data_IF_869752710089
#
_entry.id   IF_869752710089
#
_cell.length_a   1.000
_cell.length_b   1.000
_cell.length_c   1.000
_cell.angle_alpha   90.00
_cell.angle_beta   90.00
_cell.angle_gamma   90.00
#
_symmetry.space_group_name_H-M   'P 1'
#
loop_
_entity.id
_entity.type
_entity.pdbx_description
1 polymer ?
#
# COMPACT_ATOMS: atom_id res chain seq x y z
N UNK A 1 11.91 -2.84 -30.09
CA UNK A 1 12.53 -1.50 -29.55
C UNK A 1 11.47 -2.37 -28.22
N UNK A 2 11.90 -1.77 -27.29
CA UNK A 2 11.19 -2.01 -25.56
C UNK A 2 10.73 -1.16 -25.50
N UNK A 3 8.93 -1.03 -25.52
CA UNK A 3 8.37 0.54 -24.63
C UNK A 3 8.75 0.08 -23.44
N UNK A 4 9.03 1.41 -22.51
CA UNK A 4 9.14 1.82 -21.17
C UNK A 4 8.21 2.54 -20.39
N UNK A 5 7.22 2.36 -19.82
CA UNK A 5 6.16 2.62 -19.37
C UNK A 5 7.05 3.69 -17.66
N UNK A 6 7.05 4.74 -17.26
CA UNK A 6 7.54 4.88 -16.56
C UNK A 6 6.40 5.95 -15.46
N UNK A 7 5.67 5.64 -14.72
CA UNK A 7 4.93 5.80 -13.77
C UNK A 7 5.39 7.12 -13.33
N UNK A 8 4.78 8.92 -13.34
CA UNK A 8 5.33 9.60 -12.41
C UNK A 8 4.31 9.75 -11.18
N UNK A 9 5.21 9.91 -10.02
CA UNK A 9 4.41 10.21 -8.86
C UNK A 9 3.43 11.33 -8.75
N UNK A 10 2.46 11.23 -8.89
CA UNK A 10 1.32 12.43 -9.03
C UNK A 10 -0.19 11.42 -7.92
N UNK A 11 0.12 12.28 -6.83
CA UNK A 11 -0.92 12.21 -5.57
C UNK A 11 -2.23 12.85 -5.89
N UNK A 12 -2.52 13.79 -6.85
CA UNK A 12 -3.63 14.59 -7.45
C UNK A 12 -4.72 13.80 -7.32
N UNK A 13 -6.03 13.87 -6.84
CA UNK A 13 -6.79 13.17 -7.40
C UNK A 13 -6.97 11.93 -6.59
N UNK A 14 -6.47 11.07 -5.79
CA UNK A 14 -5.99 9.54 -5.37
C UNK A 14 -6.67 9.63 -4.19
N UNK A 15 -7.46 8.60 -3.41
CA UNK A 15 -7.90 8.18 -2.13
C UNK A 15 -6.96 7.03 -1.65
N UNK A 16 -6.74 7.20 -1.06
CA UNK A 16 -5.59 6.70 0.19
C UNK A 16 -6.24 6.09 1.01
N UNK A 17 -6.26 4.75 1.85
CA UNK A 17 -6.73 4.22 2.84
C UNK A 17 -5.09 3.71 3.43
N UNK A 18 -5.31 4.17 4.67
CA UNK A 18 -4.23 4.00 6.12
C UNK A 18 -4.59 2.70 6.70
N UNK A 19 -3.84 1.69 7.29
CA UNK A 19 -4.05 1.24 8.39
C UNK A 19 -3.23 0.86 9.07
N UNK A 20 -2.97 1.45 10.18
CA UNK A 20 -1.80 1.43 11.81
C UNK A 20 -2.15 0.46 12.51
N UNK A 21 -1.19 -0.34 12.64
CA UNK A 21 -1.17 -1.21 13.66
C UNK A 21 -0.62 -0.59 15.07
N UNK A 22 -1.06 -0.65 16.54
CA UNK A 22 -0.93 0.04 17.84
C UNK A 22 -0.16 -0.73 18.78
N UNK A 23 0.29 -1.91 18.41
CA UNK A 23 1.35 -2.56 19.20
C UNK A 23 2.62 -1.68 19.59
N UNK A 24 3.60 -1.53 18.57
CA UNK A 24 4.36 -0.53 18.77
C UNK A 24 4.04 0.91 18.74
N UNK A 25 3.81 1.54 19.24
CA UNK A 25 2.88 2.90 18.96
C UNK A 25 4.29 4.04 18.60
N UNK A 26 4.83 4.03 19.32
CA UNK A 26 5.90 4.79 19.00
C UNK A 26 6.61 5.23 17.56
N UNK A 27 6.61 3.90 17.05
CA UNK A 27 7.37 3.29 15.88
C UNK A 27 6.33 3.91 14.60
N UNK A 28 5.04 3.31 15.00
CA UNK A 28 3.78 3.77 14.24
C UNK A 28 3.66 5.10 13.80
N UNK A 29 3.41 5.75 15.19
CA UNK A 29 3.74 6.92 14.45
C UNK A 29 4.34 7.93 13.98
N UNK A 30 5.37 7.49 13.91
CA UNK A 30 6.99 7.76 13.46
C UNK A 30 6.87 7.27 11.61
N UNK A 31 6.34 6.02 11.39
CA UNK A 31 5.93 5.82 10.49
C UNK A 31 4.51 6.33 9.62
N UNK A 32 3.84 6.57 10.52
CA UNK A 32 2.75 7.05 10.28
C UNK A 32 2.91 9.17 9.76
N UNK A 33 3.55 9.59 10.82
CA UNK A 33 3.87 10.95 10.11
C UNK A 33 4.51 11.42 9.23
N UNK A 34 5.66 10.23 8.45
CA UNK A 34 6.36 10.09 7.47
C UNK A 34 5.91 9.66 5.90
N UNK A 35 4.29 9.00 6.61
CA UNK A 35 3.67 8.84 5.11
C UNK A 35 3.22 9.72 5.04
N UNK A 36 2.27 10.49 6.13
CA UNK A 36 1.44 11.33 6.03
C UNK A 36 2.10 12.95 5.27
N UNK A 37 3.06 12.67 5.53
CA UNK A 37 3.87 14.19 5.27
C UNK A 37 4.23 14.08 3.40
N UNK A 38 4.74 12.72 3.27
CA UNK A 38 5.21 12.28 2.06
C UNK A 38 3.83 12.20 1.12
N UNK A 39 2.91 11.97 1.57
CA UNK A 39 1.35 11.35 0.85
C UNK A 39 1.42 13.42 0.11
N UNK A 40 0.95 14.03 1.40
CA UNK A 40 0.82 15.34 0.98
C UNK A 40 1.74 16.11 -0.04
N UNK A 41 2.88 16.02 0.30
CA UNK A 41 4.19 16.34 -0.34
C UNK A 41 4.13 15.97 -2.10
N UNK A 42 3.22 14.92 -2.04
CA UNK A 42 3.10 14.47 -3.50
C UNK A 42 1.79 14.36 -4.18
N UNK A 43 0.83 15.73 -3.68
CA UNK A 43 -0.37 16.24 -4.09
C UNK A 43 -2.05 15.15 -3.47
N UNK A 44 -1.66 14.34 -2.74
CA UNK A 44 -2.67 13.96 -1.92
C UNK A 44 -3.38 14.77 -1.02
N UNK A 45 -4.43 14.78 -0.79
CA UNK A 45 -5.15 15.50 -0.65
C UNK A 45 -5.51 15.37 1.21
N UNK A 46 -5.44 16.14 2.18
CA UNK A 46 -6.03 15.33 3.29
C UNK A 46 -7.07 14.99 3.84
N UNK A 47 -7.95 15.36 2.95
CA UNK A 47 -9.85 14.75 2.86
C UNK A 47 -9.88 13.80 1.70
N UNK A 48 -8.83 13.10 0.97
CA UNK A 48 -8.42 11.74 0.78
C UNK A 48 -8.21 10.58 0.98
N UNK A 49 -7.42 11.00 2.13
CA UNK A 49 -6.74 10.43 3.28
C UNK A 49 -7.48 9.86 4.27
N UNK A 50 -8.18 8.48 4.14
CA UNK A 50 -8.33 7.28 5.67
C UNK A 50 -7.47 6.69 6.09
N UNK A 51 -7.72 7.33 7.30
CA UNK A 51 -6.53 6.46 8.15
C UNK A 51 -7.47 5.79 9.46
N UNK A 52 -7.17 4.64 9.88
CA UNK A 52 -7.94 3.99 10.97
C UNK A 52 -6.34 2.82 11.49
N UNK A 53 -7.23 2.30 12.52
CA UNK A 53 -5.96 1.77 13.26
C UNK A 53 -6.48 0.14 13.75
N UNK A 54 -5.70 -0.25 13.99
CA UNK A 54 -5.90 -1.97 14.52
C UNK A 54 -5.13 -2.42 15.41
N UNK A 55 -5.48 -3.29 16.44
CA UNK A 55 -4.46 -3.71 18.09
C UNK A 55 -3.24 -4.27 17.58
N UNK A 56 -3.19 -5.08 16.42
CA UNK A 56 -1.53 -5.45 16.06
C UNK A 56 -1.71 -5.17 14.32
N UNK A 57 -0.69 -6.35 14.24
CA UNK A 57 -0.02 -6.42 12.84
C UNK A 57 -0.89 -7.68 11.90
N UNK A 58 -1.30 -8.65 12.91
CA UNK A 58 -2.32 -9.40 12.17
C UNK A 58 -3.99 -8.96 12.06
N UNK A 59 -4.19 -8.23 12.66
CA UNK A 59 -5.72 -7.70 12.59
C UNK A 59 -5.53 -6.87 10.91
N UNK A 60 -3.99 -6.48 10.68
CA UNK A 60 -4.13 -5.35 9.58
C UNK A 60 -4.59 -5.87 8.26
N UNK A 61 -4.37 -7.04 7.49
CA UNK A 61 -4.82 -8.02 6.34
C UNK A 61 -6.57 -8.08 6.63
N UNK A 62 -7.13 -7.96 7.67
CA UNK A 62 -8.78 -7.86 7.67
C UNK A 62 -9.17 -6.60 7.84
N UNK A 63 -8.68 -5.39 7.90
CA UNK A 63 -8.79 -4.03 7.95
C UNK A 63 -9.09 -4.01 6.67
N UNK A 64 -7.51 -4.16 6.08
CA UNK A 64 -7.65 -3.89 4.71
C UNK A 64 -8.05 -4.45 3.81
N UNK A 65 -8.57 -5.92 3.58
CA UNK A 65 -9.47 -6.24 3.01
C UNK A 65 -11.45 -5.73 2.93
N UNK A 66 -11.70 -5.06 4.31
CA UNK A 66 -12.65 -4.26 3.99
C UNK A 66 -12.54 -3.03 3.65
N UNK A 67 -11.25 -2.48 3.42
CA UNK A 67 -11.85 -0.85 2.70
C UNK A 67 -11.56 -1.26 1.10
N UNK A 68 -10.68 -2.74 0.78
CA UNK A 68 -10.63 -3.10 -0.92
C UNK A 68 -12.18 -3.24 -1.30
N UNK A 69 -13.12 -4.39 -0.21
CA UNK A 69 -14.35 -4.11 -0.63
C UNK A 69 -15.17 -2.85 -0.62
N UNK A 70 -15.26 -1.76 -0.26
CA UNK A 70 -15.81 -0.49 -0.38
C UNK A 70 -15.34 -0.20 -1.47
N UNK A 71 -14.64 -0.44 -2.54
CA UNK A 71 -14.14 0.24 -3.81
C UNK A 71 -13.87 1.73 -4.19
N UNK A 72 -13.77 2.08 -2.45
CA UNK A 72 -13.47 3.59 -2.86
C UNK A 72 -11.98 4.25 -2.88
N UNK A 73 -10.82 3.58 -2.51
CA UNK A 73 -9.36 3.70 -2.84
C UNK A 73 -8.61 3.48 -4.01
N UNK A 74 -8.07 3.86 -4.28
CA UNK A 74 -6.77 3.60 -5.16
C UNK A 74 -5.54 3.10 -4.94
N UNK A 75 -5.44 2.91 -3.90
CA UNK A 75 -4.16 2.75 -3.01
C UNK A 75 -4.48 2.44 -1.32
N UNK A 76 -4.01 1.06 -0.77
CA UNK A 76 -3.59 1.09 0.65
C UNK A 76 -2.18 1.18 1.15
N UNK A 77 -2.05 1.34 2.58
CA UNK A 77 -1.19 1.38 3.30
C UNK A 77 -1.05 0.99 4.20
N UNK A 78 -0.47 -0.07 4.61
CA UNK A 78 0.06 -1.00 5.80
C UNK A 78 1.31 -0.52 6.75
N UNK A 79 0.44 0.06 7.77
CA UNK A 79 1.92 0.70 8.94
C UNK A 79 2.08 -0.10 10.37
N UNK A 80 3.18 -0.14 10.65
CA UNK A 80 3.39 -1.11 11.74
C UNK A 80 4.39 -1.59 12.44
N UNK A 81 4.50 -2.21 13.39
CA UNK A 81 5.72 -2.52 13.68
C UNK A 81 5.88 -4.07 14.51
N UNK A 82 6.82 -5.25 14.16
CA UNK A 82 7.29 -6.78 15.25
C UNK A 82 8.49 -6.43 15.56
N UNK A 83 8.88 -6.65 16.55
CA UNK A 83 9.81 -6.15 16.89
C UNK A 83 10.42 -7.78 17.83
N UNK A 84 11.40 -8.28 17.35
CA UNK A 84 11.93 -9.73 18.16
C UNK A 84 11.76 -9.66 19.54
N UNK A 85 10.76 -10.71 19.76
CA UNK A 85 11.35 -10.93 21.24
C UNK A 85 12.06 -12.51 21.85
N UNK A 86 11.45 -13.00 22.76
CA UNK A 86 11.92 -14.51 22.70
C UNK A 86 11.38 -15.91 21.85
N UNK A 87 10.60 -15.29 22.17
CA UNK A 87 9.98 -16.88 21.40
C UNK A 87 9.46 -16.34 19.64
N UNK A 88 8.76 -17.79 19.25
CA UNK A 88 8.96 -18.12 17.95
C UNK A 88 7.42 -17.15 17.63
N UNK A 89 6.92 -16.34 18.43
CA UNK A 89 5.68 -15.86 17.84
C UNK A 89 6.12 -14.43 17.24
N UNK A 90 7.29 -13.70 17.14
CA UNK A 90 8.23 -12.40 15.96
C UNK A 90 7.82 -13.45 14.99
N UNK A 91 7.93 -14.61 14.55
CA UNK A 91 8.15 -15.07 12.99
C UNK A 91 6.83 -15.45 12.49
N UNK A 92 6.08 -15.93 13.75
CA UNK A 92 4.37 -16.18 13.32
C UNK A 92 3.71 -14.63 12.83
N UNK A 93 3.87 -14.08 13.62
CA UNK A 93 3.28 -12.71 13.81
C UNK A 93 4.04 -11.72 12.26
N UNK A 94 5.19 -11.90 12.18
CA UNK A 94 5.91 -10.94 11.10
C UNK A 94 5.46 -11.62 9.59
N UNK A 95 5.41 -13.47 9.33
CA UNK A 95 5.32 -13.85 8.41
C UNK A 95 3.79 -14.05 8.10
N UNK A 96 2.66 -14.09 8.69
CA UNK A 96 1.84 -14.78 8.93
C UNK A 96 0.65 -12.92 8.63
N UNK A 97 1.09 -11.61 9.23
CA UNK A 97 0.46 -10.42 8.49
C UNK A 97 1.28 -10.32 7.43
N UNK A 98 2.29 -10.52 6.58
CA UNK A 98 3.08 -9.85 5.49
C UNK A 98 2.27 -10.43 4.73
N UNK A 99 1.96 -12.45 4.90
CA UNK A 99 1.19 -12.93 4.00
C UNK A 99 0.04 -12.53 3.74
N UNK A 100 -0.69 -12.03 4.62
CA UNK A 100 -2.13 -11.93 4.60
C UNK A 100 -2.28 -10.25 4.00
N UNK A 101 -1.39 -9.55 4.20
CA UNK A 101 -1.13 -7.71 3.29
C UNK A 101 -1.11 -8.17 1.62
N UNK A 102 -0.35 -9.12 1.22
CA UNK A 102 0.05 -9.28 0.10
C UNK A 102 -1.18 -10.23 -0.54
N UNK A 103 -1.70 -11.76 0.35
CA UNK A 103 -2.95 -12.26 -0.08
C UNK A 103 -4.59 -10.81 -0.42
N UNK A 104 -4.46 -9.90 0.47
CA UNK A 104 -5.58 -9.20 0.38
C UNK A 104 -5.09 -8.35 -0.95
N UNK A 105 -3.91 -8.01 -1.57
CA UNK A 105 -3.61 -6.80 -2.54
C UNK A 105 -3.88 -7.43 -3.97
N UNK A 106 -3.76 -8.96 -3.53
CA UNK A 106 -3.76 -9.77 -5.18
C UNK A 106 -5.23 -10.71 -5.59
N UNK A 107 -5.75 -10.50 -3.97
CA UNK A 107 -7.23 -11.29 -4.55
C UNK A 107 -8.14 -10.14 -5.08
N UNK A 108 -7.85 -9.27 -4.37
CA UNK A 108 -8.86 -7.23 -5.04
C UNK A 108 -8.12 -6.60 -6.05
N UNK A 109 -6.83 -7.04 -6.86
CA UNK A 109 -6.19 -5.93 -7.49
C UNK A 109 -6.04 -5.00 -6.93
N UNK A 110 -5.41 -4.67 -5.57
CA UNK A 110 -5.42 -3.71 -5.10
C UNK A 110 -4.06 -3.03 -4.59
N UNK A 111 -3.48 -2.26 -4.82
CA UNK A 111 -1.91 -1.27 -4.84
C UNK A 111 -2.37 -1.14 -2.99
N UNK A 112 -1.53 -2.13 -2.85
CA UNK A 112 -0.78 -2.42 -1.34
C UNK A 112 0.65 -2.22 -1.04
N UNK A 113 0.40 -0.75 0.14
CA UNK A 113 1.93 -0.66 0.36
C UNK A 113 2.64 -1.25 1.81
N UNK A 114 3.35 -1.88 1.92
CA UNK A 114 3.41 -2.74 3.24
C UNK A 114 4.72 -1.80 3.55
N UNK A 115 4.11 -1.39 4.74
CA UNK A 115 5.78 -1.09 5.99
C UNK A 115 5.31 -1.37 7.23
N UNK A 116 4.97 -2.29 7.50
CA UNK A 116 4.72 -3.04 8.52
C UNK A 116 6.63 -3.77 8.63
N UNK A 117 7.15 -2.94 9.74
CA UNK A 117 8.52 -3.01 10.42
C UNK A 117 8.68 -4.49 10.38
N UNK A 118 9.70 -5.17 10.26
CA UNK A 118 10.30 -6.56 11.16
C UNK A 118 11.41 -6.45 11.38
N UNK A 119 11.98 -6.31 12.59
CA UNK A 119 13.32 -5.63 13.39
C UNK A 119 13.57 -6.69 14.51
N UNK A 120 14.73 -6.72 14.45
CA UNK A 120 15.55 -7.41 15.69
C UNK A 120 15.53 -6.72 17.03
N UNK A 121 15.51 -5.46 17.16
CA UNK A 121 15.34 -4.42 18.11
C UNK A 121 14.71 -3.11 18.00
N UNK A 122 14.97 -2.35 19.26
CA UNK A 122 14.02 -0.93 18.81
C UNK A 122 14.71 -0.04 18.18
N UNK A 123 16.13 -0.27 17.97
CA UNK A 123 17.48 0.74 17.69
C UNK A 123 16.94 0.68 16.33
N UNK A 124 16.86 -0.38 15.31
CA UNK A 124 16.78 -0.59 14.08
C UNK A 124 15.49 -0.47 13.72
N UNK A 125 14.31 -0.59 14.46
CA UNK A 125 12.72 0.70 14.35
C UNK A 125 12.64 1.77 14.46
N UNK A 126 13.43 2.35 15.47
CA UNK A 126 13.61 3.75 15.21
C UNK A 126 14.66 4.04 13.83
N UNK A 127 15.82 3.50 13.86
CA UNK A 127 16.24 4.25 12.32
C UNK A 127 15.45 4.31 10.95
N UNK A 128 14.77 3.37 10.91
CA UNK A 128 13.64 2.75 9.80
C UNK A 128 12.38 4.06 9.58
N UNK A 129 12.09 4.30 10.84
CA UNK A 129 10.42 4.47 10.64
C UNK A 129 10.28 5.89 9.81
N UNK A 130 11.20 6.56 9.90
CA UNK A 130 11.09 8.19 8.62
C UNK A 130 10.60 7.15 7.33
N UNK A 131 11.99 6.64 6.91
CA UNK A 131 12.48 6.60 6.09
C UNK A 131 11.19 5.50 5.06
N UNK A 132 11.02 4.61 6.03
CA UNK A 132 9.99 3.19 5.52
C UNK A 132 8.81 4.07 5.60
N UNK A 133 8.16 4.81 6.11
CA UNK A 133 6.88 5.70 6.02
C UNK A 133 6.94 6.36 4.87
N UNK A 134 8.06 7.39 4.52
CA UNK A 134 7.69 7.93 3.24
C UNK A 134 7.66 7.19 2.18
N UNK A 135 8.56 5.63 1.88
CA UNK A 135 8.48 4.83 0.93
C UNK A 135 7.14 4.53 0.32
N UNK A 136 6.44 4.14 1.79
CA UNK A 136 5.42 3.60 1.52
C UNK A 136 4.42 4.23 0.85
N UNK A 137 4.57 5.53 1.00
CA UNK A 137 3.38 6.76 0.28
C UNK A 137 3.90 6.82 -1.30
N UNK A 138 5.70 6.78 -1.21
CA UNK A 138 5.59 6.67 -2.62
C UNK A 138 5.54 5.81 -3.30
N UNK A 139 5.30 4.34 -2.95
CA UNK A 139 4.99 3.13 -3.14
C UNK A 139 3.85 3.01 -3.84
N UNK A 140 2.58 4.02 -3.18
CA UNK A 140 1.42 3.35 -3.16
C UNK A 140 0.79 4.78 -4.02
N UNK A 141 1.53 5.66 -4.29
CA UNK A 141 0.89 6.69 -5.23
C UNK A 141 1.89 5.88 -6.80
N UNK A 142 2.60 5.40 -6.90
CA UNK A 142 3.32 5.10 -7.95
C UNK A 142 2.58 4.05 -8.23
N UNK A 143 1.97 2.76 -7.81
CA UNK A 143 1.41 1.65 -7.78
C UNK A 143 -0.10 2.06 -8.18
N UNK A 144 -0.62 3.09 -7.72
CA UNK A 144 -1.95 3.58 -8.18
C UNK A 144 -1.96 4.04 -9.29
N UNK A 145 -0.99 5.19 -9.84
CA UNK A 145 -1.06 5.93 -11.29
C UNK A 145 -0.74 4.21 -12.12
N UNK A 146 0.17 3.28 -11.62
CA UNK A 146 1.04 2.73 -12.62
C UNK A 146 -0.69 1.85 -13.33
N UNK A 147 -1.28 1.26 -12.17
CA UNK A 147 -2.41 0.34 -12.35
C UNK A 147 -3.70 1.61 -13.24
N UNK A 148 -3.77 2.74 -13.31
CA UNK A 148 -4.84 3.19 -13.77
C UNK A 148 -4.07 3.66 -15.06
N UNK A 149 -2.78 3.75 -15.35
CA UNK A 149 -2.40 3.39 -16.75
C UNK A 149 -2.51 2.07 -17.61
N UNK A 150 -2.02 1.15 -16.74
CA UNK A 150 -2.16 -0.16 -17.04
C UNK A 150 -3.73 -0.70 -18.03
N UNK A 151 -4.87 -0.02 -16.62
CA UNK A 151 -6.16 -0.02 -17.12
C UNK A 151 -6.15 0.35 -18.37
N UNK A 152 -5.81 1.71 -18.95
CA UNK A 152 -6.16 2.34 -19.46
C UNK A 152 -5.07 1.53 -20.96
N UNK A 153 -4.28 1.21 -21.06
CA UNK A 153 -3.65 0.51 -22.18
C UNK A 153 -4.33 -1.11 -22.38
N UNK A 154 -4.50 -1.46 -21.29
CA UNK A 154 -5.39 -2.54 -22.15
C UNK A 154 -6.73 -2.48 -22.30
N UNK A 155 -7.84 -1.77 -21.92
CA UNK A 155 -8.87 -1.20 -22.84
C UNK A 155 -8.45 -0.61 -24.04
N UNK A 156 -7.55 0.05 -24.24
CA UNK A 156 -7.41 0.26 -25.82
C UNK A 156 -7.18 -1.18 -26.26
N UNK A 157 -6.25 -2.14 -26.13
CA UNK A 157 -5.72 -3.33 -26.34
C UNK A 157 -7.35 -3.81 -27.06
N UNK A 158 -8.11 -4.31 -26.25
CA UNK A 158 -9.11 -5.19 -26.48
C UNK A 158 -10.25 -3.93 -27.47
N UNK A 159 -10.62 -2.86 -27.45
CA UNK A 159 -10.63 -1.74 -28.36
C UNK A 159 -10.59 -2.45 -29.75
N UNK A 160 -9.67 -2.52 -30.30
CA UNK A 160 -8.79 -2.38 -31.42
C UNK A 160 -9.02 -4.26 -31.61
N UNK A 161 -8.66 -4.97 -30.63
CA UNK A 161 -8.74 -5.91 -31.23
C UNK A 161 -10.43 -6.72 -31.78
N UNK A 162 -11.33 -5.70 -30.95
CA UNK A 162 -13.11 -6.11 -31.26
C UNK A 162 -12.92 -5.55 -32.91
N UNK A 163 -12.23 -4.27 -33.27
CA UNK A 163 -12.65 -3.75 -34.31
C UNK A 163 -12.24 -4.54 -35.65
N UNK A 164 -11.10 -5.09 -35.45
CA UNK A 164 -10.43 -5.83 -36.11
C UNK A 164 -11.55 -6.82 -37.32
N UNK A 165 -12.16 -7.61 -35.96
CA UNK A 165 -12.96 -8.54 -35.91
C UNK A 165 -14.35 -8.06 -36.54
N UNK A 166 -14.69 -7.38 -36.58
CA UNK A 166 -15.82 -6.65 -37.71
C UNK A 166 -15.57 -6.37 -39.07
N UNK A 167 -14.20 -6.14 -39.43
CA UNK A 167 -14.02 -6.04 -40.54
C UNK A 167 -13.65 -6.94 -41.65
N UNK A 168 -13.18 -8.38 -40.71
CA UNK A 168 -13.30 -9.59 -41.76
C UNK A 168 -14.73 -10.41 -41.60
N UNK A 169 -15.83 -9.67 -41.31
CA UNK A 169 -16.95 -10.20 -41.66
C UNK A 169 -17.57 -9.66 -42.54
#
# INVERSE_FOLDING_TARGET
>A
MIEEFKPEINGTGLRIGIVKARFNENIGEGLFNACVKELMDKGVAEEDILFITVPGALEVPLALQMLCQSEEFDALIALGAVIRGETYHFDLVSNESGAGITKVGLDHNMPIANAILTCENDEQAIARMAEKGADAARVAIEMACLYEALDDFLSFTEEVDEAEQEDDK
#
